data_IF_642160057571
#
_entry.id   IF_642160057571
#
_cell.length_a   1.000
_cell.length_b   1.000
_cell.length_c   1.000
_cell.angle_alpha   90.00
_cell.angle_beta   90.00
_cell.angle_gamma   90.00
#
_symmetry.space_group_name_H-M   'P 1'
#
loop_
_entity.id
_entity.type
_entity.pdbx_description
1 polymer ?
#
# COMPACT_ATOMS: atom_id res chain seq x y z
N UNK A 1 -5.70 13.81 12.51
CA UNK A 1 -5.02 14.03 11.38
C UNK A 1 -5.23 12.86 10.93
N UNK A 2 -6.51 12.97 9.55
CA UNK A 2 -7.00 11.66 9.18
C UNK A 2 -6.17 10.84 8.29
N UNK A 3 -4.92 10.18 8.80
CA UNK A 3 -4.45 9.27 7.68
C UNK A 3 -5.68 8.34 7.01
N UNK A 4 -6.13 8.17 5.37
CA UNK A 4 -6.11 7.91 4.98
C UNK A 4 -6.09 6.93 3.76
N UNK A 5 -4.08 6.58 3.60
CA UNK A 5 -3.86 5.57 2.71
C UNK A 5 -2.75 4.97 3.34
N UNK A 6 -2.57 3.81 3.51
CA UNK A 6 -1.52 3.00 4.06
C UNK A 6 -1.19 2.16 2.75
N UNK A 7 0.82 2.70 2.39
CA UNK A 7 1.69 1.80 1.48
C UNK A 7 1.85 0.64 2.13
N UNK A 8 1.44 -0.92 1.47
CA UNK A 8 2.05 -2.06 1.96
C UNK A 8 3.25 -2.28 1.40
N UNK A 9 4.62 -2.37 1.59
CA UNK A 9 5.43 -3.09 0.68
C UNK A 9 5.47 -4.74 1.10
N UNK A 10 5.97 -5.38 -0.02
CA UNK A 10 6.26 -6.66 -0.10
C UNK A 10 7.63 -6.57 -0.41
N UNK A 11 8.48 -7.05 0.34
CA UNK A 11 10.16 -7.66 0.22
C UNK A 11 10.23 -8.71 -0.74
N UNK A 12 9.55 -9.92 0.30
CA UNK A 12 9.64 -11.05 -0.44
C UNK A 12 9.42 -11.46 -1.91
N UNK A 13 7.93 -10.73 -2.60
CA UNK A 13 7.34 -10.53 -3.92
C UNK A 13 7.80 -8.76 -4.19
N UNK A 14 8.75 -8.60 -4.42
CA UNK A 14 9.18 -7.10 -5.19
C UNK A 14 8.54 -6.20 -5.42
N UNK A 15 6.98 -5.77 -4.14
CA UNK A 15 6.08 -4.67 -4.55
C UNK A 15 5.40 -4.22 -3.55
N UNK A 16 5.04 -2.65 -4.26
CA UNK A 16 4.73 -2.01 -3.23
C UNK A 16 2.89 -1.96 -3.58
N UNK A 17 1.84 -2.10 -2.51
CA UNK A 17 0.54 -1.68 -3.06
C UNK A 17 -0.30 -0.66 -1.58
N UNK A 18 -0.54 0.60 -2.62
CA UNK A 18 -1.42 1.71 -2.19
C UNK A 18 -2.79 1.28 -1.32
N UNK A 19 -3.23 1.09 -0.18
CA UNK A 19 -4.56 0.92 0.03
C UNK A 19 -5.23 2.22 0.56
N UNK A 20 -6.39 1.88 0.70
CA UNK A 20 -7.02 3.22 1.68
C UNK A 20 -7.46 2.30 3.20
N UNK A 21 -6.99 3.26 4.40
CA UNK A 21 -6.71 2.76 6.03
C UNK A 21 -8.04 1.55 6.15
N UNK A 22 -9.16 1.85 5.67
CA UNK A 22 -10.32 1.24 5.67
C UNK A 22 -10.72 -0.10 5.02
N UNK A 23 -9.28 -0.40 3.99
CA UNK A 23 -9.74 -1.08 3.30
C UNK A 23 -9.28 -2.63 3.83
N UNK A 24 -10.38 -3.33 4.45
CA UNK A 24 -10.08 -4.71 4.90
C UNK A 24 -9.38 -5.54 3.68
N UNK A 25 -8.78 -5.49 2.41
CA UNK A 25 -8.40 -6.51 1.96
C UNK A 25 -6.99 -5.86 2.08
N UNK A 26 -6.36 -5.19 2.71
CA UNK A 26 -4.91 -4.80 3.38
C UNK A 26 -4.45 -5.89 3.60
N UNK A 27 -5.14 -6.56 4.92
CA UNK A 27 -5.17 -7.93 5.72
C UNK A 27 -5.32 -8.90 5.19
N UNK A 28 -6.16 -9.11 3.93
CA UNK A 28 -6.00 -10.44 3.76
C UNK A 28 -4.99 -10.64 2.39
N UNK A 29 -4.39 -9.28 1.40
CA UNK A 29 -3.49 -9.42 0.64
C UNK A 29 -2.22 -8.96 0.79
N UNK A 30 -2.17 -7.82 1.57
CA UNK A 30 -1.26 -7.20 2.18
C UNK A 30 -0.02 -8.08 3.27
N UNK A 31 0.13 -9.36 2.92
CA UNK A 31 0.59 -10.21 3.87
C UNK A 31 0.09 -9.97 5.28
N UNK A 32 -1.33 -10.92 5.28
CA UNK A 32 -1.10 -11.43 6.60
C UNK A 32 0.17 -11.37 7.66
N UNK A 33 0.32 -10.59 8.52
CA UNK A 33 1.72 -11.20 9.56
C UNK A 33 2.12 -12.80 9.93
N UNK A 34 2.31 -13.45 8.71
CA UNK A 34 2.77 -14.57 8.76
C UNK A 34 3.88 -14.90 8.72
N UNK A 35 4.47 -15.10 10.27
CA UNK A 35 6.43 -15.31 10.47
C UNK A 35 7.01 -14.49 10.11
N UNK A 36 7.19 -13.00 9.87
CA UNK A 36 8.47 -12.84 10.32
C UNK A 36 9.17 -12.06 9.34
N UNK A 37 8.04 -12.07 8.43
CA UNK A 37 8.40 -10.97 6.79
C UNK A 37 8.44 -9.44 7.20
N UNK A 38 9.65 -9.07 7.15
CA UNK A 38 9.58 -7.38 7.24
C UNK A 38 8.94 -6.58 6.46
N UNK A 39 7.40 -6.81 6.11
CA UNK A 39 6.74 -5.79 5.46
C UNK A 39 6.53 -4.23 6.70
N UNK A 40 6.71 -3.75 5.05
CA UNK A 40 6.46 -2.14 6.40
C UNK A 40 5.23 -1.74 5.95
N UNK A 41 4.96 -1.09 6.62
CA UNK A 41 3.13 -0.22 6.42
C UNK A 41 3.29 1.28 6.95
N UNK A 42 3.49 1.79 6.19
CA UNK A 42 3.45 3.29 6.11
C UNK A 42 2.36 3.53 5.58
N UNK A 43 1.39 4.89 6.22
CA UNK A 43 0.37 5.54 6.76
C UNK A 43 0.62 7.08 6.20
N UNK A 44 -0.11 7.54 5.38
CA UNK A 44 -0.22 8.71 4.74
C UNK A 44 -1.31 9.67 4.42
N UNK A 45 -1.53 11.08 4.61
CA UNK A 45 -2.58 11.62 4.79
C UNK A 45 -3.49 11.73 3.24
N UNK A 46 -2.41 11.91 2.09
CA UNK A 46 -3.01 11.70 0.93
C UNK A 46 -2.67 10.96 0.17
N UNK A 47 -3.30 11.13 -0.94
CA UNK A 47 -3.15 9.54 -2.10
C UNK A 47 -1.28 9.80 -2.52
N UNK A 48 -1.04 10.99 -3.24
CA UNK A 48 -0.36 11.62 -3.40
C UNK A 48 1.23 11.46 -2.92
N UNK A 49 1.14 11.86 -1.47
CA UNK A 49 2.37 11.38 -0.67
C UNK A 49 2.37 9.86 -0.41
N UNK A 50 1.58 8.77 -1.02
CA UNK A 50 1.28 7.65 -0.55
C UNK A 50 1.81 7.23 -2.02
N UNK A 51 1.91 8.08 -2.92
CA UNK A 51 1.81 7.68 -4.40
C UNK A 51 4.13 7.81 -4.33
N UNK A 52 4.10 8.96 -3.92
CA UNK A 52 5.64 9.59 -4.13
C UNK A 52 6.65 8.22 -3.12
N UNK A 53 6.09 7.68 -1.73
CA UNK A 53 6.37 6.88 -1.23
C UNK A 53 6.93 5.55 -2.09
N UNK A 54 5.61 5.03 -2.49
CA UNK A 54 5.67 3.89 -3.14
C UNK A 54 6.89 4.17 -4.28
N UNK A 55 6.80 5.34 -5.33
CA UNK A 55 7.86 5.96 -5.87
C UNK A 55 9.29 5.67 -5.57
N UNK A 56 9.45 5.78 -4.14
CA UNK A 56 10.81 6.33 -3.39
C UNK A 56 11.27 5.22 -2.75
N UNK A 57 10.40 3.72 -2.42
CA UNK A 57 10.81 2.94 -2.17
C UNK A 57 11.77 1.59 -3.23
N UNK A 58 11.73 2.21 -4.60
CA UNK A 58 12.26 1.59 -5.90
C UNK A 58 11.15 0.43 -5.80
N UNK A 59 10.94 -0.15 -5.70
CA UNK A 59 9.42 -1.20 -6.06
C UNK A 59 8.24 -0.97 -6.61
N UNK A 60 8.46 -1.82 -7.67
CA UNK A 60 6.89 -1.46 -8.45
C UNK A 60 5.67 -1.54 -7.71
N UNK A 61 5.02 -0.69 -8.00
CA UNK A 61 4.17 -0.30 -7.07
C UNK A 61 2.53 -0.37 -7.59
N UNK A 62 1.41 -0.40 -7.26
CA UNK A 62 0.01 -0.77 -7.55
C UNK A 62 -0.63 -0.19 -6.78
N UNK A 63 -2.12 0.19 -7.13
CA UNK A 63 -3.07 1.08 -6.30
C UNK A 63 -4.17 -0.80 -5.81
N UNK A 64 -4.98 -0.90 -4.96
CA UNK A 64 -5.22 -1.38 -4.73
C UNK A 64 -6.90 -1.95 -5.27
N UNK A 65 -6.82 -2.64 -6.59
CA UNK A 65 -8.40 -2.52 -7.15
C UNK A 65 -9.65 -2.50 -6.20
N UNK A 66 -9.44 -2.96 -4.67
CA UNK A 66 -11.04 -3.27 -3.47
C UNK A 66 -11.27 -1.55 -3.63
N UNK A 67 -10.06 -0.55 -3.16
CA UNK A 67 -10.63 0.44 -2.93
C UNK A 67 -10.11 1.65 -3.35
N UNK A 68 -9.17 1.41 -4.49
CA UNK A 68 -8.38 2.83 -5.28
C UNK A 68 -8.34 2.62 -6.55
N UNK A 69 -10.14 1.40 -7.57
CA UNK A 69 -10.19 1.17 -8.69
C UNK A 69 -9.98 2.05 -9.44
N UNK A 70 -10.31 3.72 -9.51
CA UNK A 70 -10.49 4.67 -10.12
C UNK A 70 -9.28 5.55 -9.95
N UNK A 71 -8.63 5.18 -8.63
CA UNK A 71 -7.64 6.55 -8.56
C UNK A 71 -5.97 6.28 -8.85
N UNK A 72 -5.68 5.43 -10.03
CA UNK A 72 -4.54 5.30 -10.79
C UNK A 72 -4.52 5.11 -12.26
N UNK A 73 -5.79 4.97 -12.72
CA UNK A 73 -5.99 5.07 -14.02
C UNK A 73 -5.74 6.74 -14.47
N UNK A 74 -4.82 7.08 -14.80
CA UNK A 74 -4.72 7.87 -15.92
C UNK A 74 -3.92 7.60 -17.38
#
# INVERSE_FOLDING_TARGET
>A
MNTNYTVYENHNNPHATIHKNTCKQILKNGGTVHSGVRDGYNTFSTLDDAIKYAESTGLKYKACHFCLRNALTR
#
